data_IF_420918757126
#
_entry.id   IF_420918757126
#
_cell.length_a   1.000
_cell.length_b   1.000
_cell.length_c   1.000
_cell.angle_alpha   90.00
_cell.angle_beta   90.00
_cell.angle_gamma   90.00
#
_symmetry.space_group_name_H-M   'P 1'
#
loop_
_entity.id
_entity.type
_entity.pdbx_description
1 polymer ?
#
# COMPACT_ATOMS: atom_id res chain seq x y z
N UNK A 1 -21.96 -16.34 13.78
CA UNK A 1 -21.36 -16.12 12.58
C UNK A 1 -19.95 -15.34 12.41
N UNK A 2 -19.06 -16.07 11.70
CA UNK A 2 -18.11 -14.81 11.80
C UNK A 2 -18.33 -13.90 11.15
N UNK A 3 -18.51 -12.46 11.53
CA UNK A 3 -19.02 -11.51 10.84
C UNK A 3 -18.59 -10.47 11.70
N UNK A 4 -17.00 -10.04 10.43
CA UNK A 4 -16.81 -8.51 10.88
C UNK A 4 -17.75 -7.11 10.67
N UNK A 5 -17.30 -6.57 11.98
CA UNK A 5 -18.30 -4.77 11.59
C UNK A 5 -18.15 -4.65 10.29
N UNK A 6 -19.15 -4.06 9.38
CA UNK A 6 -18.89 -3.59 8.33
C UNK A 6 -17.97 -2.46 8.07
N UNK A 7 -17.87 -1.64 9.22
CA UNK A 7 -17.10 -0.40 9.11
C UNK A 7 -15.67 -1.35 9.03
N UNK A 8 -14.81 -2.51 9.05
CA UNK A 8 -13.94 -2.73 9.40
C UNK A 8 -14.13 -3.27 8.26
N UNK A 9 -14.63 -3.88 7.37
CA UNK A 9 -14.76 -4.55 6.42
C UNK A 9 -14.72 -3.27 5.40
N UNK A 10 -15.28 -2.08 5.27
CA UNK A 10 -15.30 -0.94 4.45
C UNK A 10 -13.88 -0.30 4.44
N UNK A 11 -13.08 -0.56 5.52
CA UNK A 11 -11.97 0.53 5.80
C UNK A 11 -10.99 -0.49 4.96
N UNK A 12 -11.22 -1.72 5.01
CA UNK A 12 -10.15 -2.72 4.59
C UNK A 12 -9.92 -2.70 2.92
N UNK A 13 -11.66 -2.68 2.77
CA UNK A 13 -11.74 -2.88 1.21
C UNK A 13 -11.30 -1.21 0.72
N UNK A 14 -11.15 0.04 1.10
CA UNK A 14 -10.98 1.03 1.08
C UNK A 14 -9.33 1.25 1.23
N UNK A 15 -8.65 0.57 1.91
CA UNK A 15 -6.96 0.36 2.04
C UNK A 15 -6.76 -0.24 0.97
N UNK A 16 -6.86 -1.29 0.77
CA UNK A 16 -6.90 -2.37 -0.39
C UNK A 16 -6.90 -1.17 -2.09
N UNK A 17 -7.83 -0.67 -2.08
CA UNK A 17 -8.26 0.21 -3.33
C UNK A 17 -7.06 1.30 -3.50
N UNK A 18 -7.02 2.03 -2.12
CA UNK A 18 -5.37 3.24 -1.94
C UNK A 18 -4.38 2.36 -2.40
N UNK A 19 -3.65 1.21 -1.81
CA UNK A 19 -2.79 0.46 -2.31
C UNK A 19 -2.57 0.72 -3.62
N UNK A 20 -3.83 -0.14 -4.70
CA UNK A 20 -3.55 -0.03 -5.72
C UNK A 20 -3.43 0.92 -6.43
N UNK A 21 -3.96 2.15 -6.14
CA UNK A 21 -4.10 3.41 -6.40
C UNK A 21 -2.47 4.14 -6.43
N UNK A 22 -2.01 4.16 -5.43
CA UNK A 22 -0.28 4.36 -4.79
C UNK A 22 0.52 3.98 -5.75
N UNK A 23 0.53 2.50 -5.77
CA UNK A 23 0.95 1.47 -6.65
C UNK A 23 1.25 2.20 -8.17
N UNK A 24 0.21 2.15 -8.66
CA UNK A 24 0.01 2.78 -9.91
C UNK A 24 1.03 4.17 -10.01
N UNK A 25 0.22 5.05 -9.27
CA UNK A 25 0.59 6.72 -8.96
C UNK A 25 2.25 6.31 -9.05
N UNK A 26 2.89 5.57 -8.02
CA UNK A 26 4.55 4.89 -7.93
C UNK A 26 4.77 4.31 -9.59
N UNK A 27 4.33 3.84 -9.87
CA UNK A 27 4.77 3.32 -11.72
C UNK A 27 4.94 4.34 -12.74
N UNK A 28 3.57 5.31 -12.43
CA UNK A 28 3.06 5.91 -13.31
C UNK A 28 4.46 7.54 -12.91
N UNK A 29 5.39 7.58 -12.00
CA UNK A 29 6.12 8.43 -11.20
C UNK A 29 7.32 7.97 -12.15
N UNK A 30 7.76 7.13 -11.45
CA UNK A 30 8.79 6.42 -12.33
C UNK A 30 9.12 6.56 -13.78
N UNK A 31 8.18 5.59 -14.66
CA UNK A 31 7.93 6.21 -15.83
C UNK A 31 8.16 7.35 -16.59
N UNK A 32 7.65 8.64 -15.83
CA UNK A 32 8.09 10.00 -16.52
C UNK A 32 9.13 10.27 -16.09
N UNK A 33 9.70 10.23 -14.82
CA UNK A 33 11.05 10.22 -14.25
C UNK A 33 12.10 9.49 -15.55
N UNK A 34 11.97 8.54 -15.61
CA UNK A 34 12.87 7.76 -16.62
C UNK A 34 12.51 8.22 -18.28
N UNK A 35 11.19 8.72 -18.66
CA UNK A 35 10.90 9.08 -20.07
C UNK A 35 11.39 10.41 -20.30
N UNK A 36 11.95 11.93 -19.61
CA UNK A 36 11.94 12.81 -19.21
C UNK A 36 13.20 13.12 -19.03
N UNK A 37 14.22 12.55 -17.87
CA UNK A 37 15.23 11.99 -17.58
C UNK A 37 16.29 11.44 -17.70
N UNK A 38 15.80 10.14 -18.05
CA UNK A 38 16.73 9.26 -18.35
C UNK A 38 17.60 8.47 -17.28
N UNK A 39 17.70 7.25 -17.12
CA UNK A 39 18.72 6.73 -16.46
C UNK A 39 19.91 7.65 -15.63
N UNK A 40 20.28 7.77 -14.34
CA UNK A 40 21.64 9.10 -14.75
C UNK A 40 21.99 9.28 -13.03
N UNK A 41 23.21 8.95 -12.68
CA UNK A 41 23.82 9.28 -11.26
C UNK A 41 22.41 10.40 -10.39
N UNK A 42 21.49 11.28 -11.02
CA UNK A 42 21.28 11.63 -10.15
C UNK A 42 19.49 11.28 -9.89
N UNK A 43 19.05 10.35 -11.12
CA UNK A 43 17.97 9.92 -10.97
C UNK A 43 17.92 8.53 -10.29
N UNK A 44 19.05 8.55 -9.94
CA UNK A 44 19.30 6.59 -9.19
C UNK A 44 18.51 6.54 -8.12
N UNK A 45 18.50 7.35 -6.87
CA UNK A 45 18.26 7.73 -5.59
C UNK A 45 16.48 7.41 -5.86
N UNK A 46 15.98 8.19 -6.88
CA UNK A 46 14.25 8.17 -6.88
C UNK A 46 14.14 6.56 -7.17
N UNK A 47 14.80 6.65 -8.50
CA UNK A 47 14.21 5.21 -8.62
C UNK A 47 14.73 4.37 -7.85
N UNK A 48 15.26 3.81 -7.01
CA UNK A 48 15.38 2.97 -5.96
C UNK A 48 14.26 3.39 -4.81
N UNK A 49 13.92 4.49 -4.33
CA UNK A 49 13.04 5.35 -3.71
C UNK A 49 12.00 4.63 -4.04
N UNK A 50 11.31 4.67 -5.20
CA UNK A 50 9.83 4.40 -5.95
C UNK A 50 10.36 2.78 -5.95
N UNK A 51 10.90 2.12 -5.89
CA UNK A 51 11.21 0.27 -6.26
C UNK A 51 11.13 0.15 -4.28
N UNK A 52 11.34 1.01 -3.85
CA UNK A 52 11.16 0.72 -2.32
C UNK A 52 9.99 1.10 -1.66
N UNK A 53 8.71 2.18 -2.65
CA UNK A 53 7.59 2.26 -2.09
C UNK A 53 6.87 0.81 -2.80
N UNK A 54 7.03 0.89 -4.07
CA UNK A 54 6.56 -0.91 -4.96
C UNK A 54 5.89 -1.80 -3.57
N UNK A 55 7.50 -2.18 -3.31
CA UNK A 55 7.54 -3.79 -1.90
C UNK A 55 6.83 -3.02 -0.75
N UNK A 56 7.14 -1.89 -0.18
CA UNK A 56 6.28 -1.04 0.95
C UNK A 56 4.40 -1.49 0.68
N UNK A 57 3.88 -1.28 -0.55
CA UNK A 57 2.83 -1.36 -1.26
C UNK A 57 2.11 -2.70 -1.24
N UNK A 58 3.05 -3.35 -1.92
CA UNK A 58 2.79 -5.13 -2.35
C UNK A 58 2.98 -5.99 -1.04
N UNK A 59 3.22 -5.69 -0.15
CA UNK A 59 3.57 -6.44 1.18
C UNK A 59 2.00 -6.53 1.82
N UNK A 60 1.30 -4.92 2.41
CA UNK A 60 0.03 -4.88 3.07
C UNK A 60 -1.20 -5.06 2.19
N UNK A 61 -1.08 -5.09 0.84
CA UNK A 61 -2.28 -5.72 -0.28
C UNK A 61 -2.37 -6.91 0.04
N UNK A 62 -1.34 -7.68 0.23
CA UNK A 62 -1.70 -9.33 -0.50
C UNK A 62 -1.90 -9.59 1.43
N UNK A 63 -1.36 -8.97 2.29
CA UNK A 63 -1.50 -9.71 3.50
C UNK A 63 -2.97 -9.24 4.16
N UNK A 64 -3.15 -8.37 4.02
CA UNK A 64 -5.10 -8.03 3.90
C UNK A 64 -5.99 -8.35 3.05
N UNK A 65 -5.80 -9.30 2.21
CA UNK A 65 -6.62 -9.86 1.18
C UNK A 65 -6.74 -11.25 2.08
N UNK A 66 -5.53 -11.95 2.61
CA UNK A 66 -5.39 -13.46 2.71
C UNK A 66 -5.80 -13.21 4.13
N UNK A 67 -5.73 -12.04 5.29
CA UNK A 67 -6.22 -12.31 6.88
C UNK A 67 -7.97 -11.71 6.33
N UNK A 68 -8.70 -10.80 5.38
CA UNK A 68 -10.08 -10.91 5.32
C UNK A 68 -10.40 -11.80 4.66
N UNK A 69 -10.06 -13.06 3.64
CA UNK A 69 -10.67 -13.94 3.58
C UNK A 69 -10.52 -15.14 4.53
N UNK A 70 -9.31 -15.81 5.42
CA UNK A 70 -9.18 -16.21 6.61
C UNK A 70 -10.32 -15.84 7.33
N UNK A 71 -10.49 -14.86 7.81
CA UNK A 71 -11.72 -14.43 9.25
C UNK A 71 -13.31 -14.84 8.08
N UNK A 72 -13.24 -14.69 6.82
CA UNK A 72 -14.58 -14.59 6.51
C UNK A 72 -15.03 -16.15 6.32
N UNK A 73 -13.85 -17.13 6.02
CA UNK A 73 -14.02 -18.17 6.35
C UNK A 73 -14.14 -18.83 7.81
N UNK A 74 -13.32 -18.72 8.52
CA UNK A 74 -13.85 -18.93 9.58
C UNK A 74 -15.00 -19.02 10.60
N UNK A 75 -15.38 -20.16 10.91
CA UNK A 75 -16.90 -20.39 11.68
C UNK A 75 -16.80 -20.98 13.18
N UNK A 76 -17.44 -20.94 14.12
CA UNK A 76 -18.21 -19.86 14.14
C UNK A 76 -18.14 -18.64 14.17
N UNK A 77 -16.70 -18.57 14.52
CA UNK A 77 -15.82 -16.99 15.16
C UNK A 77 -14.35 -17.46 14.33
N UNK A 78 -14.13 -15.92 14.24
CA UNK A 78 -12.27 -16.13 13.64
C UNK A 78 -11.91 -15.84 15.28
N UNK A 79 -10.53 -16.55 15.22
CA UNK A 79 -9.78 -16.62 16.86
C UNK A 79 -9.43 -15.26 17.10
N UNK A 80 -9.33 -14.70 18.41
CA UNK A 80 -8.37 -13.51 18.94
C UNK A 80 -7.03 -13.31 17.91
N UNK A 81 -6.29 -14.23 17.86
CA UNK A 81 -5.20 -13.84 17.07
C UNK A 81 -5.39 -13.52 16.31
N UNK A 82 -6.34 -14.22 15.02
CA UNK A 82 -6.31 -13.52 13.82
C UNK A 82 -6.66 -12.45 13.76
N UNK A 83 -7.91 -12.05 14.72
CA UNK A 83 -8.07 -10.88 14.52
C UNK A 83 -7.30 -9.43 15.17
N UNK A 84 -6.77 -9.98 15.92
CA UNK A 84 -5.81 -9.15 16.20
C UNK A 84 -4.65 -8.81 15.21
N UNK A 85 -4.06 -9.60 14.73
CA UNK A 85 -3.40 -9.66 13.57
C UNK A 85 -3.97 -8.81 12.41
N UNK A 86 -5.64 -9.05 12.28
CA UNK A 86 -5.94 -8.61 11.29
C UNK A 86 -5.74 -6.65 11.39
N UNK A 87 -6.10 -6.50 12.90
CA UNK A 87 -6.53 -4.60 13.36
C UNK A 87 -4.92 -4.48 13.25
N UNK A 88 -3.90 -4.55 13.29
CA UNK A 88 -2.72 -4.55 13.38
C UNK A 88 -2.11 -4.20 12.04
N UNK A 89 -2.55 -5.52 11.06
CA UNK A 89 -2.09 -4.97 9.73
C UNK A 89 -2.94 -3.89 8.76
N UNK A 90 -4.19 -3.38 9.25
CA UNK A 90 -4.94 -2.36 8.78
C UNK A 90 -4.22 -0.76 9.58
N UNK A 91 -3.33 -0.74 10.98
CA UNK A 91 -2.58 0.26 11.23
C UNK A 91 -1.35 0.47 10.27
N UNK A 92 -1.07 -0.84 10.19
CA UNK A 92 0.54 -0.62 9.49
C UNK A 92 0.45 -0.20 8.14
N UNK A 93 -1.00 -0.68 7.75
CA UNK A 93 -1.06 -0.28 5.86
C UNK A 93 -1.35 1.08 5.80
N UNK A 94 -2.23 1.82 6.77
CA UNK A 94 -2.00 3.36 7.08
C UNK A 94 -1.30 4.32 7.19
N UNK A 95 -0.34 3.84 7.49
CA UNK A 95 1.21 4.47 8.61
C UNK A 95 1.89 4.16 6.70
N UNK A 96 1.71 2.87 6.09
CA UNK A 96 2.70 2.62 4.99
C UNK A 96 1.98 3.19 3.42
N UNK A 97 0.97 3.71 3.34
CA UNK A 97 -0.11 4.55 2.32
C UNK A 97 0.45 6.32 3.02
N UNK A 98 0.22 6.44 4.23
CA UNK A 98 0.94 7.64 4.43
C UNK A 98 2.32 7.68 4.00
N UNK A 99 3.63 7.40 4.29
CA UNK A 99 4.85 7.42 4.02
C UNK A 99 5.28 7.60 2.39
N UNK A 100 4.23 6.45 2.04
CA UNK A 100 4.17 6.08 0.26
C UNK A 100 4.22 7.38 -0.57
N UNK A 101 2.69 8.05 0.17
CA UNK A 101 2.44 8.71 -0.59
C UNK A 101 3.29 10.51 -0.65
N UNK A 102 4.12 10.58 0.61
CA UNK A 102 4.54 11.13 0.98
C UNK A 102 6.30 11.09 0.03
N UNK A 103 6.27 10.30 -0.05
CA UNK A 103 8.13 9.91 -0.78
C UNK A 103 7.52 10.30 -2.40
N UNK A 104 6.14 9.86 -2.83
CA UNK A 104 6.28 10.13 -4.09
C UNK A 104 5.85 11.70 -4.40
N UNK A 105 5.46 12.29 -3.45
CA UNK A 105 5.22 13.65 -3.60
C UNK A 105 6.37 14.22 -3.75
N UNK A 106 7.42 14.28 -2.38
CA UNK A 106 8.55 14.64 -3.02
C UNK A 106 9.38 14.27 -4.16
N UNK A 107 9.81 13.42 -4.47
CA UNK A 107 10.25 13.36 -5.45
C UNK A 107 9.38 13.95 -6.97
N UNK A 108 8.30 14.08 -6.96
CA UNK A 108 7.40 14.59 -7.85
C UNK A 108 7.89 16.62 -7.81
N UNK A 109 7.70 16.85 -6.70
CA UNK A 109 8.08 17.95 -6.22
C UNK A 109 9.80 18.64 -6.88
N UNK A 110 10.66 17.63 -6.50
CA UNK A 110 11.84 17.81 -6.45
C UNK A 110 12.22 18.10 -8.10
N UNK A 111 11.50 16.52 -8.98
CA UNK A 111 11.88 16.79 -10.47
C UNK A 111 10.61 17.41 -11.30
N UNK A 112 9.75 18.17 -10.77
CA UNK A 112 8.71 18.92 -10.97
C UNK A 112 7.61 18.37 -12.19
N UNK A 113 7.26 17.15 -11.79
CA UNK A 113 6.60 15.89 -12.26
C UNK A 113 4.98 16.21 -11.95
N UNK A 114 3.93 15.65 -12.82
CA UNK A 114 2.89 16.13 -12.83
C UNK A 114 2.48 14.98 -11.59
#
# INVERSE_FOLDING_TARGET
MAKLPDDILNTIFTLQRRLVEILNETTATEYILMQQFGETEATLPELESLDNVKERLRNPYNRLYRLLQQVAESQPAATADTLNFLYRTIEQTEAAVEASEATIREIKMDWNLP
#
